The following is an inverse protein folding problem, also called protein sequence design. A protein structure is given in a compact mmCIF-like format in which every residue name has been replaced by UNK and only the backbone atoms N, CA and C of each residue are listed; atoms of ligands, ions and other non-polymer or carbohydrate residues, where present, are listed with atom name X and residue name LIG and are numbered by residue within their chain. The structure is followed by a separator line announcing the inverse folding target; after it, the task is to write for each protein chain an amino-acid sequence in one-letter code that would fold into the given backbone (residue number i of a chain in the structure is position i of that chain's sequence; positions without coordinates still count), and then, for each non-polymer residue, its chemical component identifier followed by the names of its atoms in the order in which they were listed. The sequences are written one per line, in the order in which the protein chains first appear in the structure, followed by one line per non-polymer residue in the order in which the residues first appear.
data_IF_069229737455
#
_entry.id   IF_069229737455
#
_cell.length_a   1.000
_cell.length_b   1.000
_cell.length_c   1.000
_cell.angle_alpha   90.00
_cell.angle_beta   90.00
_cell.angle_gamma   90.00
#
_symmetry.space_group_name_H-M   'P 1'
#
loop_
_entity.id
_entity.type
_entity.pdbx_description
1 polymer ?
#
# COMPACT_ATOMS: atom_id res chain seq x y z
N UNK A 1 -22.66 -9.87 22.58
CA UNK A 1 -21.67 -9.16 21.98
C UNK A 1 -21.78 -9.10 20.67
N UNK A 2 -22.88 -9.80 20.08
CA UNK A 2 -22.72 -9.52 18.29
C UNK A 2 -22.99 -8.24 17.74
N UNK A 3 -23.68 -7.30 18.76
CA UNK A 3 -23.66 -5.52 18.43
C UNK A 3 -22.76 -5.55 18.31
N UNK A 4 -21.65 -5.71 19.42
CA UNK A 4 -20.25 -5.01 19.37
C UNK A 4 -19.55 -5.12 17.97
N UNK A 5 -19.79 -6.45 17.24
CA UNK A 5 -18.73 -7.64 16.12
C UNK A 5 -19.70 -6.13 14.75
N UNK A 6 -20.80 -6.01 15.41
CA UNK A 6 -21.29 -5.14 14.14
C UNK A 6 -20.98 -3.95 13.62
N UNK A 7 -20.50 -3.18 15.13
CA UNK A 7 -19.87 -1.50 14.66
C UNK A 7 -18.44 -1.79 14.36
N UNK A 8 -17.95 -3.07 14.21
CA UNK A 8 -16.17 -3.30 14.11
C UNK A 8 -15.68 -2.07 13.11
N UNK A 9 -15.11 -1.38 13.96
CA UNK A 9 -13.84 -0.55 12.65
C UNK A 9 -12.88 -0.93 12.11
N UNK A 10 -12.59 -0.97 10.88
CA UNK A 10 -12.26 -1.72 9.93
C UNK A 10 -10.49 -0.68 9.87
N UNK A 11 -9.85 -1.69 10.44
CA UNK A 11 -8.03 -1.05 10.12
C UNK A 11 -7.35 -0.62 8.85
N UNK A 12 -6.62 0.27 8.60
CA UNK A 12 -5.99 -0.19 7.35
C UNK A 12 -4.61 0.16 7.26
N UNK A 13 -3.52 -0.25 7.17
CA UNK A 13 -2.42 0.15 6.82
C UNK A 13 -1.66 0.84 5.96
N UNK A 14 -1.23 2.28 5.59
CA UNK A 14 -1.34 2.26 4.29
C UNK A 14 0.39 3.00 4.27
N UNK A 15 1.34 2.74 3.26
CA UNK A 15 2.66 2.69 2.70
C UNK A 15 2.92 3.17 1.45
N UNK A 16 3.94 3.65 1.31
CA UNK A 16 4.69 3.50 -0.19
C UNK A 16 5.43 2.38 0.38
N UNK A 17 5.71 1.78 -1.20
CA UNK A 17 6.89 0.71 -1.03
C UNK A 17 7.79 1.42 -2.41
N UNK A 18 8.88 1.13 -1.96
CA UNK A 18 10.28 1.43 -2.17
C UNK A 18 11.37 0.97 -2.55
N UNK A 19 11.02 -0.94 -2.16
CA UNK A 19 11.67 -2.45 -2.12
C UNK A 19 12.86 -2.43 -0.91
N UNK A 20 12.09 -1.75 0.24
CA UNK A 20 12.68 -1.81 1.76
C UNK A 20 12.76 -3.15 2.39
N UNK A 21 13.36 -3.19 2.81
CA UNK A 21 13.83 -5.14 2.93
C UNK A 21 12.42 -5.14 4.58
N UNK A 22 12.62 -4.15 5.20
CA UNK A 22 11.96 -4.19 6.42
C UNK A 22 10.45 -3.95 6.13
N UNK A 23 9.99 -4.13 4.87
CA UNK A 23 8.50 -4.16 4.48
C UNK A 23 7.82 -5.63 5.23
N UNK A 24 8.32 -6.53 4.57
CA UNK A 24 7.91 -8.08 5.24
C UNK A 24 7.97 -8.24 6.53
N UNK A 25 9.06 -7.56 7.29
CA UNK A 25 8.33 -8.15 8.62
C UNK A 25 6.99 -7.08 9.52
N UNK A 26 7.11 -5.54 8.54
CA UNK A 26 5.75 -4.68 9.29
C UNK A 26 4.58 -5.84 8.86
N UNK A 27 4.40 -6.55 7.53
CA UNK A 27 2.89 -7.14 6.95
C UNK A 27 3.11 -8.68 8.04
N UNK A 28 4.06 -8.86 8.42
CA UNK A 28 3.80 -10.27 9.44
C UNK A 28 3.36 -9.74 10.88
N UNK A 29 3.55 -8.55 11.71
CA UNK A 29 3.55 -7.92 12.48
C UNK A 29 2.12 -7.74 12.25
N UNK A 30 2.18 -6.95 11.63
CA UNK A 30 0.70 -6.42 11.71
C UNK A 30 -0.44 -6.92 11.43
N UNK A 31 -0.55 -8.40 10.29
CA UNK A 31 -1.97 -8.70 9.86
C UNK A 31 -3.02 -9.24 10.72
N UNK A 32 -2.39 -9.18 11.62
CA UNK A 32 -4.01 -9.79 12.98
C UNK A 32 -4.23 -8.50 12.95
N UNK A 33 -3.82 -7.39 12.89
CA UNK A 33 -4.75 -5.94 13.30
C UNK A 33 -4.98 -5.72 12.44
N UNK A 34 -5.37 -5.79 10.87
CA UNK A 34 -5.24 -4.86 9.75
C UNK A 34 -6.27 -5.81 8.95
N UNK A 35 -7.02 -4.73 8.78
CA UNK A 35 -8.14 -5.64 7.48
C UNK A 35 -7.55 -5.52 6.43
N UNK A 36 -6.96 -4.09 5.72
CA UNK A 36 -6.20 -4.15 4.20
C UNK A 36 -4.73 -3.30 4.63
N UNK A 37 -3.93 -3.99 3.21
CA UNK A 37 -2.89 -3.17 3.81
C UNK A 37 -3.00 -2.13 1.93
N UNK A 38 -3.02 -1.06 2.41
CA UNK A 38 -2.55 -0.39 1.07
C UNK A 38 -1.41 0.49 0.60
N UNK A 39 -1.03 -0.47 -0.48
CA UNK A 39 0.59 -0.37 -0.57
C UNK A 39 0.18 0.37 -1.76
N UNK A 40 1.03 1.48 -1.92
CA UNK A 40 1.49 2.47 -3.29
C UNK A 40 2.83 2.02 -3.71
N UNK A 41 3.20 1.93 -4.93
CA UNK A 41 4.30 2.10 -5.72
C UNK A 41 4.11 2.96 -6.72
N UNK A 42 5.25 4.18 -7.35
CA UNK A 42 5.36 4.67 -8.20
C UNK A 42 5.98 4.29 -9.16
N UNK A 43 5.81 3.88 -10.62
CA UNK A 43 6.78 3.76 -12.02
C UNK A 43 7.85 4.87 -11.67
N UNK A 44 8.22 6.26 -10.90
CA UNK A 44 8.82 6.92 -10.69
C UNK A 44 9.67 7.01 -9.77
N UNK A 45 10.65 6.99 -9.52
CA UNK A 45 11.61 7.20 -8.14
C UNK A 45 11.58 8.56 -8.06
N UNK A 46 11.97 9.09 -6.70
CA UNK A 46 11.86 10.54 -6.54
C UNK A 46 13.22 11.17 -6.94
N UNK A 47 13.69 10.49 -7.77
CA UNK A 47 14.60 11.47 -8.61
C UNK A 47 13.89 12.20 -9.78
N UNK A 48 13.06 11.06 -10.31
CA UNK A 48 11.71 11.51 -11.79
C UNK A 48 12.38 10.52 -12.93
N UNK A 49 13.22 9.66 -12.40
CA UNK A 49 13.43 7.96 -13.44
C UNK A 49 12.60 7.47 -13.40
N UNK A 50 12.33 6.47 -14.98
CA UNK A 50 11.07 5.79 -14.78
C UNK A 50 11.75 4.32 -14.48
N UNK A 51 11.11 3.74 -13.44
CA UNK A 51 11.63 2.25 -12.84
C UNK A 51 11.44 1.47 -14.62
N UNK A 52 12.40 0.48 -14.21
CA UNK A 52 12.27 -0.69 -15.99
C UNK A 52 11.57 -1.84 -15.34
N UNK A 53 11.04 -1.97 -13.92
CA UNK A 53 10.33 -3.31 -13.34
C UNK A 53 10.48 -2.66 -12.02
N UNK A 54 8.60 -2.43 -11.51
CA UNK A 54 8.24 -2.50 -10.15
C UNK A 54 8.87 -3.37 -9.20
N UNK A 55 9.19 -2.56 -8.12
CA UNK A 55 9.51 -3.42 -6.81
C UNK A 55 8.16 -4.51 -6.46
N UNK A 56 6.90 -4.39 -6.60
CA UNK A 56 6.18 -5.44 -5.84
C UNK A 56 6.48 -6.43 -7.13
N UNK A 57 6.95 -6.49 -7.73
CA UNK A 57 6.81 -7.78 -8.97
C UNK A 57 8.24 -8.03 -8.94
N UNK A 58 9.64 -7.53 -8.73
CA UNK A 58 10.89 -8.02 -8.31
C UNK A 58 10.78 -8.76 -6.90
N UNK A 59 9.69 -8.53 -5.94
CA UNK A 59 9.96 -9.16 -4.67
C UNK A 59 8.33 -9.40 -4.26
N UNK A 60 7.61 -10.12 -5.39
CA UNK A 60 6.34 -10.44 -5.56
C UNK A 60 6.44 -11.52 -3.84
N UNK A 61 7.39 -12.52 -3.77
CA UNK A 61 7.28 -13.06 -2.75
C UNK A 61 7.33 -12.92 -1.53
N UNK A 62 7.21 -11.58 -1.22
CA UNK A 62 7.08 -10.89 0.09
C UNK A 62 5.54 -10.93 0.44
N UNK A 63 5.13 -10.81 -0.98
CA UNK A 63 3.86 -10.59 -0.29
C UNK A 63 2.64 -11.67 -0.49
N UNK A 64 3.21 -12.43 -0.67
CA UNK A 64 2.46 -13.75 -0.84
C UNK A 64 1.22 -14.40 -0.11
N UNK A 65 2.19 -14.18 1.13
CA UNK A 65 1.25 -14.79 2.56
C UNK A 65 0.36 -14.14 2.61
N UNK A 66 0.25 -12.78 2.30
CA UNK A 66 -0.55 -11.24 2.84
C UNK A 66 -1.43 -11.22 1.25
N UNK A 67 -1.75 -11.72 0.08
CA UNK A 67 -2.11 -11.60 -0.91
C UNK A 67 -3.36 -10.91 -0.49
N UNK A 68 -4.58 -11.67 -0.28
CA UNK A 68 -5.53 -11.32 0.11
C UNK A 68 -6.03 -10.34 0.92
N UNK A 69 -5.09 -9.67 1.55
CA UNK A 69 -5.51 -8.51 2.30
C UNK A 69 -4.64 -7.07 1.67
N UNK A 70 -4.30 -7.12 0.43
CA UNK A 70 -2.99 -5.91 0.25
C UNK A 70 -4.44 -5.40 -0.95
N UNK A 71 -3.99 -4.36 -1.06
CA UNK A 71 -4.89 -3.69 -2.24
C UNK A 71 -3.38 -2.62 -2.91
N UNK A 72 -3.04 -2.66 -3.94
CA UNK A 72 -2.05 -1.99 -4.54
C UNK A 72 -2.59 -0.97 -5.33
N UNK A 73 -1.92 0.50 -5.20
CA UNK A 73 -1.91 1.36 -5.89
C UNK A 73 -0.78 1.99 -7.15
N UNK A 74 -0.90 1.62 -8.00
CA UNK A 74 0.11 1.70 -9.24
C UNK A 74 0.16 3.18 -9.45
N UNK A 75 1.32 3.98 -9.20
CA UNK A 75 0.74 5.29 -9.97
C UNK A 75 1.61 5.29 -11.46
N UNK A 76 1.42 5.26 -12.09
CA UNK A 76 2.23 5.56 -13.63
C UNK A 76 2.61 6.86 -14.33
N UNK A 77 1.39 8.24 -13.61
CA UNK A 77 1.82 9.30 -14.10
C UNK A 77 2.89 9.93 -13.57
N UNK A 78 3.71 11.13 -14.11
CA UNK A 78 4.63 11.81 -13.06
C UNK A 78 3.90 12.30 -12.23
N UNK A 79 3.90 12.69 -11.22
CA UNK A 79 3.13 13.64 -10.19
C UNK A 79 4.16 15.13 -10.50
N UNK A 80 2.72 16.09 -10.50
CA UNK A 80 3.51 17.72 -10.44
C UNK A 80 3.35 18.27 -9.34
N UNK A 81 3.14 17.40 -8.31
CA UNK A 81 3.69 17.90 -6.66
C UNK A 81 4.69 16.74 -6.12
N UNK A 82 4.94 16.81 -5.04
CA UNK A 82 6.10 15.67 -4.44
C UNK A 82 5.24 14.51 -4.54
N UNK A 83 6.29 13.34 -4.68
CA UNK A 83 6.17 12.02 -4.94
C UNK A 83 5.04 11.23 -3.75
N UNK A 84 6.08 11.71 -2.56
CA UNK A 84 4.96 11.56 -1.51
C UNK A 84 3.57 12.22 -1.60
N UNK A 85 3.08 13.12 -1.73
CA UNK A 85 2.32 14.23 -1.59
C UNK A 85 1.11 13.41 -2.60
N UNK A 86 1.67 12.58 -3.37
CA UNK A 86 0.69 12.63 -4.72
C UNK A 86 0.16 11.15 -4.14
N UNK A 87 1.42 10.33 -3.38
CA UNK A 87 0.97 9.24 -2.87
C UNK A 87 0.24 8.81 -1.59
N UNK A 88 0.00 9.83 -0.97
CA UNK A 88 -1.17 10.13 0.07
C UNK A 88 -2.44 10.77 -0.63
N UNK A 89 -2.31 11.12 -1.24
CA UNK A 89 -3.30 11.85 -2.34
C UNK A 89 -4.01 10.62 -2.86
N UNK A 90 -3.59 9.44 -3.24
CA UNK A 90 -3.84 8.37 -3.68
C UNK A 90 -4.21 7.41 -3.35
N UNK A 91 -3.47 7.55 -2.08
CA UNK A 91 -4.48 6.59 -0.64
C UNK A 91 -5.62 7.03 -0.32
N UNK A 92 -5.83 8.56 -0.12
CA UNK A 92 -7.30 8.78 0.64
C UNK A 92 -8.09 8.64 -0.52
N UNK A 93 -8.00 9.02 -1.81
CA UNK A 93 -9.24 8.86 -2.89
C UNK A 93 -9.43 7.45 -3.07
N UNK A 94 -8.57 6.12 -2.57
CA UNK A 94 -8.92 4.73 -2.88
C UNK A 94 -9.60 4.79 -1.42
N UNK A 95 -9.70 5.05 -0.48
CA UNK A 95 -10.19 5.15 0.77
C UNK A 95 -11.69 5.71 1.00
N UNK A 96 -11.53 6.57 0.32
CA UNK A 96 -12.98 7.71 0.16
C UNK A 96 -13.90 6.62 -0.55
N UNK A 97 -13.44 6.20 -1.88
CA UNK A 97 -14.43 5.13 -2.60
C UNK A 97 -14.53 3.41 -2.03
N UNK A 98 -14.04 3.63 -1.23
CA UNK A 98 -14.16 2.27 -1.21
C UNK A 98 -14.32 1.69 0.58
N UNK A 99 -14.85 2.80 1.37
CA UNK A 99 -14.87 2.89 2.53
C UNK A 99 -16.43 2.00 2.96
#
# INVERSE_FOLDING_TARGET
MSAFLSTRIRAYDTFSFNGEWIVPLRLQYLTPYVDTFIIVESWYTHSGEKKTELFKEKYASWFVPYASKIHWIVINEFPEMTTEWFEQYKIHDWMKNNH
#
